data_IF_592099093544
#
_entry.id   IF_592099093544
#
_cell.length_a   1.000
_cell.length_b   1.000
_cell.length_c   1.000
_cell.angle_alpha   90.00
_cell.angle_beta   90.00
_cell.angle_gamma   90.00
#
_symmetry.space_group_name_H-M   'P 1'
#
loop_
_entity.id
_entity.type
_entity.pdbx_description
1 polymer ?
#
# COMPACT_ATOMS: atom_id res chain seq x y z
N UNK A 1 3.31 -7.25 -24.83
CA UNK A 1 3.78 -6.61 -24.99
C UNK A 1 3.76 -6.65 -25.01
N UNK A 2 3.58 -6.52 -24.59
CA UNK A 2 4.22 -5.93 -24.59
C UNK A 2 3.77 -6.62 -24.32
N UNK A 3 3.22 -6.83 -24.30
CA UNK A 3 3.89 -6.77 -24.22
C UNK A 3 3.73 -6.97 -23.98
N UNK A 4 3.30 -7.45 -23.79
CA UNK A 4 3.36 -7.37 -23.64
C UNK A 4 3.57 -7.37 -23.51
N UNK A 5 3.00 -7.57 -23.52
CA UNK A 5 3.18 -7.41 -23.10
C UNK A 5 3.70 -7.61 -22.66
N UNK A 6 3.44 -8.40 -22.90
CA UNK A 6 4.17 -7.74 -22.77
C UNK A 6 4.17 -7.56 -22.43
N UNK A 7 4.27 -7.90 -22.65
CA UNK A 7 4.73 -7.98 -21.92
C UNK A 7 5.11 -7.85 -21.81
N UNK A 8 4.97 -8.12 -21.67
CA UNK A 8 5.30 -7.42 -21.75
C UNK A 8 5.97 -6.42 -21.17
N UNK A 9 5.93 -7.55 -21.46
CA UNK A 9 6.28 -6.73 -21.59
C UNK A 9 6.95 -6.48 -21.48
N UNK A 10 6.69 -6.35 -21.16
CA UNK A 10 7.27 -5.97 -20.83
C UNK A 10 7.77 -5.62 -20.98
N UNK A 11 7.36 -5.31 -20.72
CA UNK A 11 7.77 -5.05 -21.32
C UNK A 11 8.26 -4.24 -20.43
N UNK A 12 7.84 -4.58 -20.91
CA UNK A 12 8.27 -3.84 -21.01
C UNK A 12 8.62 -2.97 -20.74
N UNK A 13 7.88 -3.38 -21.32
CA UNK A 13 8.45 -2.61 -21.30
C UNK A 13 8.16 -2.37 -20.57
N UNK A 14 8.13 -2.58 -20.63
CA UNK A 14 8.47 -2.43 -20.95
C UNK A 14 7.88 -1.78 -20.64
N UNK A 15 8.37 -2.21 -20.88
CA UNK A 15 8.26 -1.82 -20.65
C UNK A 15 8.37 -1.96 -20.69
N UNK A 16 7.65 -2.29 -20.84
CA UNK A 16 8.06 -1.43 -20.65
C UNK A 16 8.55 -2.00 -20.17
N UNK A 17 8.74 -2.28 -19.75
CA UNK A 17 8.88 -2.03 -19.33
C UNK A 17 9.36 -2.04 -18.65
N UNK A 18 9.30 -1.92 -18.73
CA UNK A 18 9.76 -2.80 -17.44
C UNK A 18 9.05 -3.06 -16.05
N UNK A 19 8.58 -4.10 -15.69
CA UNK A 19 7.91 -4.54 -14.54
C UNK A 19 7.83 -3.58 -13.03
N UNK A 20 8.82 -3.44 -12.53
CA UNK A 20 9.17 -2.61 -11.59
C UNK A 20 7.98 -1.45 -11.55
N UNK A 21 7.88 -0.97 -12.52
CA UNK A 21 7.10 0.63 -12.77
C UNK A 21 5.62 0.34 -12.79
N UNK A 22 4.75 -1.21 -12.64
CA UNK A 22 3.79 -0.97 -11.87
C UNK A 22 3.00 -0.49 -11.23
N UNK A 23 1.67 -0.06 -11.03
CA UNK A 23 1.26 0.63 -10.16
C UNK A 23 0.50 -0.27 -9.69
N UNK A 24 0.85 -0.17 -7.96
CA UNK A 24 -0.14 -1.03 -7.35
C UNK A 24 -0.05 -0.23 -5.98
N UNK A 25 -1.00 -0.90 -4.93
CA UNK A 25 -1.93 -0.36 -4.14
C UNK A 25 -1.58 -1.05 -2.68
N UNK A 26 -1.29 -0.07 -1.81
CA UNK A 26 -1.60 -0.97 -0.27
C UNK A 26 -2.66 -0.87 0.20
N UNK A 27 -3.53 -2.11 0.50
CA UNK A 27 -4.82 -1.90 0.93
C UNK A 27 -4.74 -2.84 2.92
N UNK A 28 -5.23 -1.87 3.96
CA UNK A 28 -5.07 -2.38 4.93
C UNK A 28 -6.75 -2.96 5.34
N UNK A 29 -6.60 -3.85 6.23
CA UNK A 29 -7.76 -4.36 6.84
C UNK A 29 -8.10 -4.12 8.23
N UNK A 30 -9.12 -4.29 8.72
CA UNK A 30 -9.56 -4.09 10.11
C UNK A 30 -8.73 -4.72 10.89
N UNK A 31 -8.11 -4.63 11.81
CA UNK A 31 -7.75 -5.89 12.87
C UNK A 31 -8.24 -4.96 14.49
N UNK A 32 -9.00 -5.58 15.53
CA UNK A 32 -9.20 -4.99 16.93
C UNK A 32 -8.08 -5.11 17.54
N UNK A 33 -6.89 -5.50 17.11
CA UNK A 33 -5.46 -5.87 17.61
C UNK A 33 -4.89 -4.24 17.86
N UNK A 34 -5.42 -3.38 17.36
CA UNK A 34 -4.78 -2.13 17.60
C UNK A 34 -5.20 -0.99 17.59
N UNK A 35 -4.99 0.10 18.40
CA UNK A 35 -5.47 1.37 18.59
C UNK A 35 -5.53 2.54 17.39
N UNK A 36 -6.34 3.32 17.52
CA UNK A 36 -6.42 4.26 16.72
C UNK A 36 -5.16 4.99 16.49
N UNK A 37 -4.04 5.46 17.92
CA UNK A 37 -3.05 5.68 17.61
C UNK A 37 -2.06 4.90 17.27
N UNK A 38 -1.93 3.76 17.40
CA UNK A 38 -0.96 2.75 17.35
C UNK A 38 -1.15 2.56 15.58
N UNK A 39 -2.34 2.77 15.02
CA UNK A 39 -2.17 2.42 13.36
C UNK A 39 -1.73 4.08 12.73
N UNK A 40 -2.30 5.23 13.36
CA UNK A 40 -1.82 6.35 12.64
C UNK A 40 -0.20 6.41 12.74
N UNK A 41 0.50 5.82 13.97
CA UNK A 41 1.63 5.86 14.26
C UNK A 41 2.37 5.37 13.14
N UNK A 42 1.97 4.18 12.79
CA UNK A 42 2.20 3.19 11.86
C UNK A 42 1.97 3.95 10.41
N UNK A 43 1.05 4.69 10.22
CA UNK A 43 0.95 5.08 8.54
C UNK A 43 2.12 6.42 8.62
N UNK A 44 1.94 7.04 9.46
CA UNK A 44 2.92 8.42 10.03
C UNK A 44 4.28 8.06 9.91
N UNK A 45 4.96 7.01 10.11
CA UNK A 45 6.28 6.35 10.25
C UNK A 45 6.63 6.01 9.27
N UNK A 46 5.41 4.95 8.13
CA UNK A 46 6.14 3.97 7.03
C UNK A 46 6.16 4.37 5.99
N UNK A 47 4.75 5.43 5.90
CA UNK A 47 3.98 6.21 4.37
C UNK A 47 4.55 7.49 3.87
N UNK A 48 5.22 7.72 2.70
CA UNK A 48 5.73 8.78 2.95
C UNK A 48 4.56 9.64 2.36
N UNK A 49 4.51 10.62 3.00
CA UNK A 49 3.63 11.95 2.67
C UNK A 49 2.54 12.09 3.64
N UNK A 50 2.45 11.10 4.53
CA UNK A 50 1.43 10.83 5.42
C UNK A 50 1.35 11.59 6.45
N UNK A 51 0.24 12.57 6.87
CA UNK A 51 -0.13 13.38 8.10
C UNK A 51 -0.91 12.84 8.83
N UNK A 52 -0.90 13.09 10.18
CA UNK A 52 -1.92 12.86 11.21
C UNK A 52 -3.55 12.66 10.54
N UNK A 53 -3.70 13.87 10.17
CA UNK A 53 -4.90 14.21 9.61
C UNK A 53 -5.25 13.08 8.95
N UNK A 54 -4.90 12.45 7.89
CA UNK A 54 -4.89 11.79 6.87
C UNK A 54 -5.15 10.34 7.43
N UNK A 55 -3.75 9.97 8.08
CA UNK A 55 -3.97 8.90 9.19
C UNK A 55 -5.26 8.52 9.72
N UNK A 56 -5.78 9.49 10.28
CA UNK A 56 -7.21 9.08 11.34
C UNK A 56 -8.09 8.87 10.85
N UNK A 57 -7.99 9.38 9.03
CA UNK A 57 -9.16 9.35 8.23
C UNK A 57 -9.40 7.95 7.77
N UNK A 58 -7.83 7.42 7.80
CA UNK A 58 -7.81 6.00 7.11
C UNK A 58 -8.03 5.25 8.24
N UNK A 59 -7.64 5.56 8.77
CA UNK A 59 -7.87 4.72 10.53
C UNK A 59 -9.83 4.31 10.96
N UNK A 60 -9.96 5.72 10.61
CA UNK A 60 -11.52 5.08 10.72
C UNK A 60 -12.00 4.92 9.84
N UNK A 61 -11.67 5.00 8.25
CA UNK A 61 -12.37 4.22 7.40
C UNK A 61 -11.87 2.60 7.43
N UNK A 62 -11.21 2.35 7.82
CA UNK A 62 -10.51 0.96 8.28
C UNK A 62 -11.42 -0.06 9.41
N UNK A 63 -11.86 1.21 10.21
CA UNK A 63 -12.52 0.45 11.29
C UNK A 63 -13.97 0.57 11.26
N UNK A 64 -14.48 1.25 10.28
CA UNK A 64 -16.25 1.50 9.99
C UNK A 64 -16.61 1.15 8.45
N UNK A 65 -15.41 0.53 7.90
CA UNK A 65 -15.31 -0.06 6.48
C UNK A 65 -14.77 -1.38 6.00
N UNK A 66 -13.81 -1.71 7.19
CA UNK A 66 -13.34 -2.75 6.83
C UNK A 66 -12.17 -2.70 6.41
N UNK A 67 -11.58 -2.07 5.56
CA UNK A 67 -10.81 -1.64 5.04
C UNK A 67 -10.41 -0.47 4.17
N UNK A 68 -8.74 -0.10 3.70
CA UNK A 68 -8.99 0.70 2.78
C UNK A 68 -6.88 0.99 2.34
N UNK A 69 -7.47 1.74 1.07
CA UNK A 69 -6.62 2.12 0.83
C UNK A 69 -5.49 2.98 1.01
N UNK A 70 -4.18 2.40 1.77
CA UNK A 70 -3.42 3.60 2.24
C UNK A 70 -2.64 4.08 1.44
N UNK A 71 -1.99 3.91 0.39
CA UNK A 71 -0.83 4.29 -0.40
C UNK A 71 -1.07 3.39 -2.44
N UNK A 72 -0.73 4.63 -3.07
CA UNK A 72 -0.38 3.70 -4.19
C UNK A 72 0.73 4.58 -4.86
N UNK A 73 1.02 3.31 -5.49
CA UNK A 73 2.68 3.81 -6.30
C UNK A 73 2.95 3.05 -7.02
N UNK A 74 4.27 2.82 -7.16
CA UNK A 74 5.06 1.61 -7.46
C UNK A 74 4.97 0.54 -6.84
N UNK A 75 5.25 -0.77 -7.65
CA UNK A 75 5.09 -2.05 -6.99
C UNK A 75 6.43 -2.49 -6.18
N UNK A 76 7.05 -1.71 -6.29
CA UNK A 76 8.41 -1.85 -5.41
C UNK A 76 8.21 -1.17 -3.87
N UNK A 77 7.58 0.05 -4.05
CA UNK A 77 7.75 0.66 -2.78
C UNK A 77 5.82 0.63 -2.39
N UNK A 78 5.46 -0.21 -2.75
CA UNK A 78 3.99 -0.80 -2.32
C UNK A 78 4.12 -1.91 -1.42
N UNK A 79 5.40 -2.60 -1.95
CA UNK A 79 5.78 -3.92 -1.43
C UNK A 79 6.24 -3.74 0.10
N UNK A 80 7.62 -2.93 0.11
CA UNK A 80 8.18 -2.12 1.13
C UNK A 80 7.22 -1.59 1.92
N UNK A 81 6.16 -0.92 1.43
CA UNK A 81 5.31 -0.42 3.26
C UNK A 81 4.67 -1.18 3.24
N UNK A 82 4.04 -2.40 2.50
CA UNK A 82 3.23 -3.22 3.45
C UNK A 82 3.85 -4.46 4.23
N UNK A 83 5.19 -4.08 3.63
CA UNK A 83 6.06 -5.35 4.81
C UNK A 83 6.34 -4.66 5.78
N UNK A 84 6.69 -3.33 6.06
CA UNK A 84 7.08 -2.34 6.99
C UNK A 84 5.53 -2.30 8.20
N UNK A 85 4.68 -2.19 7.41
CA UNK A 85 2.81 -2.02 8.02
C UNK A 85 2.71 -3.58 8.38
N UNK A 86 3.15 -4.81 8.16
CA UNK A 86 2.59 -6.08 8.23
C UNK A 86 3.66 -6.12 9.62
N UNK A 87 4.69 -5.92 9.01
CA UNK A 87 5.47 -6.07 11.02
C UNK A 87 5.30 -5.49 12.26
N UNK A 88 4.15 -4.50 12.16
CA UNK A 88 4.02 -3.61 12.78
C UNK A 88 2.72 -4.33 13.41
N UNK A 89 2.36 -5.54 12.71
CA UNK A 89 0.95 -6.50 13.28
C UNK A 89 0.11 -5.81 12.27
N UNK A 90 -0.43 -4.82 11.30
CA UNK A 90 -1.67 -5.04 10.61
C UNK A 90 -1.50 -5.98 9.19
N UNK A 91 -2.74 -6.13 9.29
CA UNK A 91 -3.18 -6.73 8.25
C UNK A 91 -3.36 -6.03 6.52
N UNK A 92 -2.53 -6.62 5.64
CA UNK A 92 -1.98 -5.67 4.87
C UNK A 92 -2.09 -6.69 3.39
N UNK A 93 -2.60 -5.95 2.27
CA UNK A 93 -2.28 -6.71 1.06
C UNK A 93 -2.28 -5.75 0.04
N UNK A 94 -1.09 -6.01 -0.75
CA UNK A 94 -0.81 -5.42 -1.98
C UNK A 94 -1.41 -5.76 -3.15
N UNK A 95 -2.32 -4.79 -4.18
CA UNK A 95 -2.92 -4.73 -5.20
C UNK A 95 -2.36 -4.46 -6.53
#
# INVERSE_FOLDING_TARGET
MTSTEVSEITEEDTALGTGSDFEASVIVYNCDCHTYQQVIDLFCRHIPGMTSSKAFELAWKIDHQGSAEVYQGTQKMAEAIAGKLAAGGLRVEVR
#
